data_IF_979645053221
#
_entry.id   IF_979645053221
#
_cell.length_a   1.000
_cell.length_b   1.000
_cell.length_c   1.000
_cell.angle_alpha   90.00
_cell.angle_beta   90.00
_cell.angle_gamma   90.00
#
_symmetry.space_group_name_H-M   'P 1'
#
loop_
_entity.id
_entity.type
_entity.pdbx_description
1 polymer ?
#
# COMPACT_ATOMS: atom_id res chain seq x y z
N UNK A 1 -8.94 -52.31 -21.22
CA UNK A 1 -9.42 -52.64 -19.91
C UNK A 1 -8.64 -53.43 -19.80
N UNK A 2 -7.45 -53.01 -19.24
CA UNK A 2 -6.07 -53.86 -18.15
C UNK A 2 -7.05 -54.66 -17.38
N UNK A 3 -7.69 -56.16 -16.95
CA UNK A 3 -7.97 -56.51 -15.93
C UNK A 3 -6.98 -56.82 -14.34
N UNK A 4 -7.48 -56.43 -13.69
CA UNK A 4 -6.86 -56.02 -12.49
C UNK A 4 -7.12 -57.01 -11.19
N UNK A 5 -7.73 -58.49 -12.10
CA UNK A 5 -8.15 -59.44 -11.32
C UNK A 5 -6.84 -60.57 -10.93
N UNK A 6 -5.90 -60.47 -12.01
CA UNK A 6 -4.65 -60.94 -11.77
C UNK A 6 -4.03 -60.47 -10.82
N UNK A 7 -3.95 -59.75 -10.22
CA UNK A 7 -2.87 -58.76 -9.34
C UNK A 7 -3.28 -59.07 -7.73
N UNK A 8 -4.48 -60.14 -7.88
CA UNK A 8 -5.28 -60.26 -6.11
C UNK A 8 -4.80 -62.30 -6.17
N UNK A 9 -3.89 -62.24 -5.61
CA UNK A 9 -3.73 -63.40 -4.86
C UNK A 9 -3.98 -63.11 -3.29
N UNK A 10 -4.15 -64.20 -2.63
CA UNK A 10 -4.82 -63.59 -0.96
C UNK A 10 -3.87 -63.04 -0.67
N UNK A 11 -2.17 -63.82 -0.91
CA UNK A 11 -1.12 -63.01 0.04
C UNK A 11 -0.78 -61.43 -0.18
N UNK A 12 -1.22 -60.82 -1.64
CA UNK A 12 -1.06 -59.44 -1.71
C UNK A 12 -1.61 -58.84 -1.37
N UNK A 13 -3.19 -59.40 -1.53
CA UNK A 13 -4.32 -58.45 -0.71
C UNK A 13 -4.12 -58.21 0.96
N UNK A 14 -3.57 -59.20 1.55
CA UNK A 14 -3.59 -58.76 2.83
C UNK A 14 -2.45 -58.09 3.24
N UNK A 15 -1.24 -57.95 2.54
CA UNK A 15 -0.26 -57.17 2.58
C UNK A 15 -0.41 -55.51 2.29
N UNK A 16 -1.81 -55.36 0.94
CA UNK A 16 -1.73 -54.01 0.64
C UNK A 16 -2.93 -53.97 1.91
N UNK A 17 -3.59 -54.65 2.34
CA UNK A 17 -4.36 -53.85 3.64
C UNK A 17 -3.39 -53.89 4.75
N UNK A 18 -2.78 -54.44 5.12
CA UNK A 18 -1.63 -54.01 6.79
C UNK A 18 -0.78 -52.85 6.13
N UNK A 19 -0.45 -52.61 4.59
CA UNK A 19 0.09 -51.31 4.53
C UNK A 19 -0.82 -49.98 4.47
N UNK A 20 -2.12 -50.28 3.92
CA UNK A 20 -3.15 -49.60 4.19
C UNK A 20 -3.66 -49.24 5.60
N UNK A 21 -3.56 -50.20 6.45
CA UNK A 21 -3.58 -49.68 8.07
C UNK A 21 -2.70 -49.06 8.96
N UNK A 22 -1.24 -49.67 8.45
CA UNK A 22 -0.04 -48.80 8.91
C UNK A 22 -0.71 -47.01 8.41
N UNK A 23 -0.66 -46.75 7.08
CA UNK A 23 -0.81 -45.75 6.60
C UNK A 23 -2.28 -44.96 7.02
N UNK A 24 -3.07 -45.47 7.53
CA UNK A 24 -4.44 -45.04 7.99
C UNK A 24 -4.25 -44.40 9.76
N UNK A 25 -3.33 -45.53 10.23
CA UNK A 25 -3.11 -45.29 11.56
C UNK A 25 -2.08 -44.13 11.50
N UNK A 26 -1.10 -43.48 10.66
CA UNK A 26 -0.49 -42.68 10.42
C UNK A 26 -1.20 -41.24 10.06
N UNK A 27 -2.08 -41.23 9.30
CA UNK A 27 -3.30 -40.52 9.13
C UNK A 27 -4.09 -40.27 9.90
N UNK A 28 -4.38 -40.70 10.60
CA UNK A 28 -5.58 -40.64 12.22
C UNK A 28 -4.79 -39.86 13.22
N UNK A 29 -3.47 -39.70 12.89
CA UNK A 29 -2.60 -38.67 13.59
C UNK A 29 -2.94 -37.34 13.24
N UNK A 30 -3.18 -37.26 12.32
CA UNK A 30 -2.99 -35.68 11.50
C UNK A 30 -3.92 -34.60 11.62
N UNK A 31 -4.90 -35.10 12.20
CA UNK A 31 -6.27 -34.01 12.59
C UNK A 31 -5.79 -34.19 14.21
N UNK A 32 -4.64 -33.98 15.05
CA UNK A 32 -4.71 -33.69 16.02
C UNK A 32 -3.23 -32.85 16.04
N UNK A 33 -2.63 -32.77 15.19
CA UNK A 33 -1.89 -31.60 14.86
C UNK A 33 -2.56 -30.13 14.22
N UNK A 34 -3.26 -30.13 13.88
CA UNK A 34 -4.20 -28.99 13.30
C UNK A 34 -4.72 -28.13 14.43
N UNK A 35 -5.11 -29.17 15.75
CA UNK A 35 -5.93 -28.60 17.21
C UNK A 35 -5.01 -27.72 17.78
N UNK A 36 -3.35 -28.43 17.95
CA UNK A 36 -2.10 -27.59 18.68
C UNK A 36 -1.54 -26.28 17.71
N UNK A 37 -1.69 -26.40 16.45
CA UNK A 37 -1.84 -24.97 14.97
C UNK A 37 -2.27 -24.60 15.58
N UNK A 38 -3.64 -24.80 15.36
CA UNK A 38 -5.42 -23.83 15.39
C UNK A 38 -5.07 -23.03 16.86
N UNK A 39 -4.78 -23.77 18.21
CA UNK A 39 -4.82 -22.84 19.44
C UNK A 39 -3.28 -22.36 20.07
N UNK A 40 -2.46 -22.36 18.95
CA UNK A 40 -1.22 -21.63 18.65
C UNK A 40 -1.10 -20.49 17.55
N UNK A 41 -1.99 -20.57 16.79
CA UNK A 41 -2.33 -20.06 15.86
C UNK A 41 -3.48 -19.13 15.70
N UNK A 42 -3.93 -18.88 16.21
CA UNK A 42 -5.33 -18.13 16.91
C UNK A 42 -4.72 -17.04 17.78
N UNK A 43 -3.61 -17.49 18.99
CA UNK A 43 -2.92 -16.10 19.44
C UNK A 43 -1.77 -16.01 18.33
N UNK A 44 -1.58 -15.62 17.05
CA UNK A 44 -0.18 -15.17 16.42
C UNK A 44 -0.77 -15.04 14.66
N UNK A 45 -2.14 -15.00 14.97
CA UNK A 45 -2.76 -14.24 13.45
C UNK A 45 -3.94 -13.52 13.55
N UNK A 46 -3.71 -12.43 14.56
CA UNK A 46 -4.19 -10.78 14.37
C UNK A 46 -3.78 -9.83 14.74
N UNK A 47 -3.22 -8.62 13.97
CA UNK A 47 -2.96 -7.48 15.16
C UNK A 47 -0.97 -7.56 15.89
N UNK A 48 -0.44 -6.50 15.47
CA UNK A 48 0.77 -6.72 16.48
C UNK A 48 1.88 -6.50 15.55
N UNK A 49 1.87 -6.60 14.01
CA UNK A 49 3.38 -6.11 13.64
C UNK A 49 3.15 -4.93 12.40
N UNK A 50 1.50 -4.51 12.01
CA UNK A 50 1.44 -4.00 11.45
C UNK A 50 1.19 -2.54 12.06
N UNK A 51 0.91 -2.45 13.42
CA UNK A 51 0.18 -1.79 14.49
C UNK A 51 1.24 -0.77 14.86
N UNK A 52 3.02 -0.74 14.93
CA UNK A 52 3.40 0.16 15.66
C UNK A 52 4.01 0.99 14.15
N UNK A 53 4.63 0.09 13.28
CA UNK A 53 4.94 0.99 11.65
C UNK A 53 3.58 1.62 11.19
N UNK A 54 2.27 1.38 11.49
CA UNK A 54 1.40 2.25 10.75
C UNK A 54 1.03 3.26 11.76
N UNK A 55 1.06 3.33 12.55
CA UNK A 55 1.14 4.43 13.70
C UNK A 55 2.31 5.33 13.53
N UNK A 56 2.97 4.83 13.39
CA UNK A 56 3.98 6.05 12.72
C UNK A 56 4.12 6.47 11.24
N UNK A 57 3.90 5.77 10.38
CA UNK A 57 3.58 6.19 9.39
C UNK A 57 2.42 7.19 8.97
N UNK A 58 1.60 7.94 9.64
CA UNK A 58 0.49 8.73 9.96
C UNK A 58 1.61 10.13 10.26
N UNK A 59 2.75 10.07 10.21
CA UNK A 59 3.86 11.07 11.13
C UNK A 59 4.49 11.36 10.30
N UNK A 60 4.43 10.88 8.60
CA UNK A 60 5.08 11.07 7.63
C UNK A 60 5.42 12.77 7.18
N UNK A 61 6.42 12.95 6.73
CA UNK A 61 6.24 14.79 6.10
C UNK A 61 5.48 14.41 4.95
N UNK A 62 4.15 15.32 4.42
CA UNK A 62 3.87 15.66 3.40
C UNK A 62 4.88 15.79 1.94
N UNK A 63 4.53 14.75 0.49
CA UNK A 63 5.24 15.05 -0.42
C UNK A 63 4.36 16.69 -1.38
N UNK A 64 5.17 17.61 -1.94
CA UNK A 64 4.73 18.69 -2.49
C UNK A 64 5.36 18.09 -3.80
N UNK A 65 4.39 17.88 -4.65
CA UNK A 65 4.78 18.31 -6.55
C UNK A 65 4.66 19.39 -7.07
N UNK A 66 5.20 20.02 -7.89
CA UNK A 66 5.06 21.26 -8.47
C UNK A 66 5.27 20.75 -10.29
N UNK A 67 4.12 20.84 -10.80
CA UNK A 67 3.83 20.97 -12.11
C UNK A 67 4.20 22.49 -12.61
N UNK A 68 5.21 22.61 -13.84
CA UNK A 68 5.57 23.85 -14.20
C UNK A 68 3.97 24.20 -14.85
N UNK A 69 4.31 25.80 -14.53
CA UNK A 69 3.12 26.00 -14.91
C UNK A 69 3.25 27.46 -16.03
N UNK A 70 2.35 27.76 -16.62
CA UNK A 70 2.47 28.63 -17.97
C UNK A 70 0.85 29.23 -17.79
N UNK A 71 1.11 30.47 -17.78
CA UNK A 71 0.05 31.35 -18.27
C UNK A 71 0.30 32.58 -19.40
N UNK A 72 -0.16 32.73 -20.01
CA UNK A 72 -0.42 33.48 -21.02
C UNK A 72 -0.53 35.06 -20.37
N UNK A 73 0.31 35.75 -21.43
CA UNK A 73 0.72 37.15 -20.80
C UNK A 73 -1.09 37.93 -21.35
N UNK A 74 -0.82 39.09 -20.24
CA UNK A 74 -2.31 39.07 -20.01
C UNK A 74 -3.83 37.84 -19.76
N UNK A 75 -3.37 37.54 -18.99
CA UNK A 75 -4.78 36.20 -18.77
C UNK A 75 -4.92 36.86 -17.11
N UNK A 76 -6.22 36.99 -17.27
CA UNK A 76 -6.99 37.32 -15.88
C UNK A 76 -7.53 35.54 -15.46
N UNK A 77 -7.66 34.93 -15.91
CA UNK A 77 -7.99 33.15 -15.44
C UNK A 77 -7.26 32.66 -15.77
N UNK A 78 -6.08 32.48 -13.89
CA UNK A 78 -5.63 31.01 -13.52
C UNK A 78 -6.00 31.16 -12.14
N UNK A 79 -5.32 29.71 -11.83
CA UNK A 79 -5.35 29.54 -10.44
C UNK A 79 -4.30 28.72 -9.96
N UNK A 80 -3.13 29.30 -9.22
CA UNK A 80 -2.09 28.71 -9.06
C UNK A 80 -2.06 26.72 -8.16
N UNK A 81 -3.16 26.83 -7.67
CA UNK A 81 -3.80 25.47 -6.57
C UNK A 81 -3.48 24.32 -8.54
N UNK A 82 -3.65 24.62 -9.45
CA UNK A 82 -3.34 23.88 -10.83
C UNK A 82 -1.95 23.38 -10.95
N UNK A 83 -1.04 24.21 -10.20
CA UNK A 83 0.30 24.29 -10.87
C UNK A 83 1.43 22.98 -9.68
N UNK A 84 0.47 22.66 -8.59
CA UNK A 84 0.38 22.15 -7.69
C UNK A 84 -0.29 20.83 -7.18
N UNK A 85 0.38 19.48 -6.63
CA UNK A 85 -0.18 18.70 -5.77
C UNK A 85 0.29 18.26 -4.60
N UNK A 86 -0.28 17.62 -3.72
CA UNK A 86 0.60 17.53 -2.13
C UNK A 86 -0.73 16.18 -1.65
N UNK A 87 0.42 15.23 -1.26
CA UNK A 87 0.08 14.14 -0.50
C UNK A 87 0.88 13.57 0.46
N UNK A 88 0.39 13.15 1.73
CA UNK A 88 0.97 12.25 2.79
C UNK A 88 2.12 11.51 2.10
N UNK A 89 3.21 11.21 2.39
CA UNK A 89 3.99 9.96 1.82
C UNK A 89 3.78 8.20 1.87
N UNK A 90 3.16 8.29 3.59
CA UNK A 90 3.05 7.11 3.94
C UNK A 90 1.45 6.53 3.70
N UNK A 91 0.87 7.26 3.70
CA UNK A 91 -1.08 7.05 4.17
C UNK A 91 -1.76 7.38 2.89
N UNK A 92 -0.68 8.21 1.80
CA UNK A 92 -1.01 8.27 0.31
C UNK A 92 -2.79 9.47 0.34
N UNK A 93 -2.72 9.84 1.57
CA UNK A 93 -3.97 10.94 1.98
C UNK A 93 -3.74 12.03 1.10
N UNK A 94 -4.41 12.69 0.15
CA UNK A 94 -4.83 13.83 -0.87
C UNK A 94 -4.87 14.98 0.05
N UNK A 95 -3.66 15.57 -0.17
CA UNK A 95 -3.64 17.33 0.67
C UNK A 95 -3.95 18.51 -0.10
N UNK A 96 -3.91 18.42 -1.64
CA UNK A 96 -3.94 19.10 -2.33
C UNK A 96 -4.70 20.45 -2.26
N UNK A 97 -6.09 20.48 -1.93
CA UNK A 97 -6.57 21.28 -1.09
C UNK A 97 -6.42 22.10 -0.05
N UNK A 98 -5.47 21.16 0.70
CA UNK A 98 -4.78 22.09 2.04
C UNK A 98 -3.51 22.84 1.93
N UNK A 99 -3.20 22.81 0.72
CA UNK A 99 -1.82 23.69 0.50
C UNK A 99 -2.26 25.09 0.40
N UNK A 100 -1.50 26.02 1.10
CA UNK A 100 -1.39 27.29 1.36
C UNK A 100 -0.49 27.88 0.13
N UNK A 101 -0.71 28.63 -0.26
CA UNK A 101 0.12 29.69 -1.57
C UNK A 101 0.44 31.04 -1.23
N UNK A 102 1.52 31.43 -1.29
CA UNK A 102 2.54 32.95 -1.15
C UNK A 102 2.91 33.07 -2.54
N UNK A 103 2.65 34.34 -2.86
CA UNK A 103 3.47 34.85 -4.01
C UNK A 103 2.44 34.86 -4.72
N UNK A 104 2.42 35.75 -6.35
CA UNK A 104 1.42 36.43 -7.00
C UNK A 104 2.32 36.54 -8.09
N UNK A 105 1.15 36.26 -9.65
CA UNK A 105 1.87 36.16 -10.79
C UNK A 105 1.22 38.20 -11.44
N UNK A 106 2.38 38.34 -11.75
CA UNK A 106 1.75 39.65 -12.70
C UNK A 106 1.76 39.38 -13.72
N UNK A 107 0.68 39.03 -14.69
CA UNK A 107 0.09 38.55 -15.84
C UNK A 107 0.44 39.58 -16.92
N UNK A 108 0.73 40.81 -16.83
CA UNK A 108 1.36 41.84 -17.71
C UNK A 108 2.41 41.69 -18.11
N UNK A 109 3.47 41.31 -16.99
CA UNK A 109 4.96 41.58 -17.08
C UNK A 109 5.66 39.57 -17.39
N UNK A 110 6.22 39.41 -18.45
CA UNK A 110 7.22 38.14 -18.51
C UNK A 110 8.05 38.20 -18.30
N UNK A 111 8.39 36.61 -17.40
CA UNK A 111 8.99 36.67 -16.56
C UNK A 111 8.95 34.95 -15.44
N UNK A 112 9.90 34.40 -14.67
CA UNK A 112 10.00 33.57 -13.86
C UNK A 112 9.28 34.63 -12.78
N UNK A 113 8.14 33.90 -11.96
CA UNK A 113 7.54 33.71 -11.19
C UNK A 113 7.63 33.12 -9.75
N UNK A 114 8.69 33.22 -8.47
CA UNK A 114 8.94 32.07 -7.47
C UNK A 114 7.34 31.90 -6.56
N UNK A 115 6.82 30.94 -6.46
CA UNK A 115 5.76 30.60 -5.64
C UNK A 115 6.29 29.90 -4.41
N UNK A 116 5.50 30.49 -3.30
CA UNK A 116 5.80 28.91 -2.11
C UNK A 116 4.73 28.34 -1.71
N UNK A 117 4.75 27.19 -1.62
CA UNK A 117 3.96 26.23 -1.37
C UNK A 117 4.47 25.66 -0.24
N UNK A 118 3.04 25.50 1.09
CA UNK A 118 3.28 25.31 2.11
C UNK A 118 1.95 24.21 2.69
N UNK A 119 2.14 23.01 2.87
CA UNK A 119 1.02 22.22 3.21
C UNK A 119 1.43 21.34 4.59
N UNK A 120 0.07 21.36 5.58
CA UNK A 120 0.58 20.51 6.88
C UNK A 120 -0.28 19.54 6.55
N UNK A 121 -0.01 18.03 7.00
CA UNK A 121 -0.99 16.58 7.15
C UNK A 121 -1.70 16.91 8.47
N UNK A 122 -2.98 16.20 8.17
CA UNK A 122 -3.76 15.61 9.59
C UNK A 122 -3.56 15.94 11.27
N UNK A 123 -1.58 15.07 10.97
CA UNK A 123 -1.31 15.25 11.98
C UNK A 123 0.13 16.34 12.04
N UNK A 124 0.05 17.43 11.83
CA UNK A 124 0.59 18.12 12.01
C UNK A 124 1.91 18.61 11.69
N UNK A 125 2.12 17.56 10.89
CA UNK A 125 3.95 17.66 10.47
C UNK A 125 3.79 18.24 9.07
N UNK A 126 4.31 19.53 8.77
CA UNK A 126 4.90 20.35 7.49
C UNK A 126 5.63 20.14 6.39
N UNK A 127 5.44 20.19 5.50
CA UNK A 127 6.39 20.72 4.24
C UNK A 127 6.41 22.31 3.41
N UNK A 128 7.35 22.32 2.86
CA UNK A 128 7.21 23.45 2.13
C UNK A 128 8.36 23.26 1.14
N UNK A 129 7.63 24.17 -0.30
CA UNK A 129 8.73 23.79 -1.48
C UNK A 129 8.29 25.15 -2.60
N UNK A 130 8.94 25.69 -2.86
CA UNK A 130 9.05 26.60 -4.05
C UNK A 130 9.15 26.17 -5.25
N UNK A 131 8.14 26.69 -6.21
CA UNK A 131 7.87 26.37 -7.04
C UNK A 131 8.17 27.68 -8.52
N UNK A 132 8.23 27.58 -9.41
CA UNK A 132 8.33 28.40 -10.78
C UNK A 132 6.70 28.02 -11.65
N UNK A 133 6.63 29.34 -11.99
CA UNK A 133 5.58 29.80 -12.54
C UNK A 133 5.62 30.83 -14.17
N UNK A 134 5.88 30.62 -15.24
CA UNK A 134 6.23 31.31 -16.01
C UNK A 134 5.05 32.03 -17.34
N UNK A 135 5.38 33.47 -17.41
CA UNK A 135 4.61 33.98 -17.93
C UNK A 135 5.06 34.46 -19.33
N UNK A 136 4.39 33.52 -20.13
CA UNK A 136 4.68 33.90 -21.57
C UNK A 136 3.64 34.00 -22.73
#
# INVERSE_FOLDING_TARGET
MSNLSQYFSGKLIISVIVVSFVFASLFSLKNRWTMYADSTIETQKSSETSDVNDNLRKYSAPVIEIINGYIDYGSSNYDLKNFVKAYDADTREDLTDKVKIYGSVNTKEYGVYKIHYVVTSSHGIKADKYGQVIVK
#
